data_IF_551266359981
#
_entry.id   IF_551266359981
#
_cell.length_a   1.000
_cell.length_b   1.000
_cell.length_c   1.000
_cell.angle_alpha   90.00
_cell.angle_beta   90.00
_cell.angle_gamma   90.00
#
_symmetry.space_group_name_H-M   'P 1'
#
loop_
_entity.id
_entity.type
_entity.pdbx_description
1 polymer ?
#
# COMPACT_ATOMS: atom_id res chain seq x y z
N UNK A 1 -33.99 -7.56 13.65
CA UNK A 1 -32.30 -7.23 13.62
C UNK A 1 -31.54 -7.27 14.24
N UNK A 2 -31.96 -7.11 15.85
CA UNK A 2 -30.70 -7.34 17.00
C UNK A 2 -30.94 -8.73 17.24
N UNK A 3 -31.85 -9.35 17.45
CA UNK A 3 -32.27 -10.32 18.13
C UNK A 3 -32.31 -11.51 16.73
N UNK A 4 -32.37 -11.68 15.65
CA UNK A 4 -32.41 -11.62 14.43
C UNK A 4 -30.66 -12.58 14.12
N UNK A 5 -29.93 -11.12 14.22
CA UNK A 5 -28.20 -11.05 13.98
C UNK A 5 -28.13 -12.18 14.57
N UNK A 6 -28.66 -12.21 16.17
CA UNK A 6 -27.75 -12.67 17.43
C UNK A 6 -27.96 -14.69 16.80
N UNK A 7 -29.23 -14.78 16.60
CA UNK A 7 -29.63 -16.35 16.22
C UNK A 7 -28.61 -16.83 14.97
N UNK A 8 -28.93 -15.94 14.19
CA UNK A 8 -28.15 -16.35 13.09
C UNK A 8 -26.67 -16.72 13.32
N UNK A 9 -26.07 -15.57 14.31
CA UNK A 9 -24.29 -16.07 14.48
C UNK A 9 -24.32 -16.84 15.60
N UNK A 10 -25.21 -17.02 16.55
CA UNK A 10 -25.30 -18.41 17.62
C UNK A 10 -25.53 -19.40 17.31
N UNK A 11 -25.90 -20.02 15.85
CA UNK A 11 -26.42 -21.36 15.17
C UNK A 11 -25.08 -21.29 14.02
N UNK A 12 -24.29 -20.11 13.59
CA UNK A 12 -23.18 -20.34 13.16
C UNK A 12 -23.63 -19.85 11.30
N UNK A 13 -24.42 -19.25 11.28
CA UNK A 13 -24.84 -19.47 9.79
C UNK A 13 -23.86 -18.14 9.16
N UNK A 14 -23.48 -17.40 9.82
CA UNK A 14 -22.31 -16.38 9.31
C UNK A 14 -21.60 -15.88 10.72
N UNK A 15 -20.73 -14.98 10.25
CA UNK A 15 -19.72 -14.32 11.57
C UNK A 15 -19.65 -13.40 11.24
N UNK A 16 -19.35 -12.03 11.74
CA UNK A 16 -18.11 -10.71 11.20
C UNK A 16 -16.95 -11.00 11.68
N UNK A 17 -16.54 -9.73 10.84
CA UNK A 17 -14.78 -9.86 10.99
C UNK A 17 -14.18 -9.68 12.27
N UNK A 18 -13.24 -10.14 12.75
CA UNK A 18 -12.83 -9.63 13.93
C UNK A 18 -12.55 -8.11 14.57
N UNK A 19 -12.47 -7.41 13.53
CA UNK A 19 -12.66 -5.90 14.12
C UNK A 19 -14.29 -6.03 15.01
N UNK A 20 -15.16 -6.20 13.68
CA UNK A 20 -16.72 -5.98 14.15
C UNK A 20 -16.61 -6.72 15.70
N UNK A 21 -16.27 -7.96 15.89
CA UNK A 21 -16.02 -8.89 16.87
C UNK A 21 -15.86 -8.06 17.96
N UNK A 22 -14.29 -7.57 18.04
CA UNK A 22 -13.71 -7.11 19.01
C UNK A 22 -14.48 -5.26 19.37
N UNK A 23 -14.88 -4.73 18.37
CA UNK A 23 -15.42 -3.45 19.19
C UNK A 23 -17.08 -2.86 18.73
N UNK A 24 -17.73 -3.54 18.61
CA UNK A 24 -19.39 -3.76 18.22
C UNK A 24 -19.41 -3.20 20.19
N UNK A 25 -20.44 -2.00 20.30
CA UNK A 25 -20.72 -2.10 21.19
C UNK A 25 -19.83 -1.34 22.18
N UNK A 26 -18.53 -0.89 21.97
CA UNK A 26 -17.77 0.19 22.69
C UNK A 26 -17.41 1.32 22.23
N UNK A 27 -16.98 2.20 23.39
CA UNK A 27 -16.60 3.95 22.66
C UNK A 27 -16.07 3.98 22.03
N UNK A 28 -15.37 3.33 21.13
CA UNK A 28 -14.70 3.95 19.51
C UNK A 28 -15.03 2.45 18.81
N UNK A 29 -16.00 2.43 18.46
CA UNK A 29 -16.27 0.94 16.98
C UNK A 29 -15.57 1.08 16.09
N UNK A 30 -14.13 0.69 16.13
CA UNK A 30 -13.97 0.82 14.40
C UNK A 30 -13.92 -0.50 14.16
N UNK A 31 -14.70 -1.17 12.97
CA UNK A 31 -15.59 -2.08 12.68
C UNK A 31 -14.64 -2.81 11.65
N UNK A 32 -14.45 -2.06 10.80
CA UNK A 32 -13.89 -1.99 9.67
C UNK A 32 -12.34 -2.61 9.75
N UNK A 33 -12.21 -3.58 9.26
CA UNK A 33 -10.92 -4.19 8.67
C UNK A 33 -9.83 -3.62 7.80
N UNK A 34 -10.54 -3.51 6.80
CA UNK A 34 -9.60 -2.73 5.00
C UNK A 34 -9.71 -1.58 4.88
N UNK A 35 -8.89 -1.13 4.54
CA UNK A 35 -8.75 0.43 3.60
C UNK A 35 -7.79 0.46 2.30
N UNK A 36 -8.12 1.43 1.58
CA UNK A 36 -7.48 1.52 -0.11
C UNK A 36 -7.23 2.71 0.22
N UNK A 37 -5.76 3.09 0.31
CA UNK A 37 -5.84 4.71 -0.37
C UNK A 37 -4.82 4.89 -1.64
N UNK A 38 -5.07 5.79 -2.01
CA UNK A 38 -4.00 6.24 -3.07
C UNK A 38 -2.93 7.75 -2.46
N UNK A 39 -1.98 7.09 -2.92
CA UNK A 39 -0.53 8.20 -2.48
C UNK A 39 -1.32 9.68 -3.18
N UNK A 40 -1.39 10.63 -1.90
CA UNK A 40 -2.73 12.05 -2.20
C UNK A 40 -1.55 12.64 -3.41
N UNK A 41 -0.48 12.85 -3.72
CA UNK A 41 0.47 13.87 -4.74
C UNK A 41 1.94 13.22 -4.46
N UNK A 42 2.60 13.90 -5.77
CA UNK A 42 3.66 13.11 -5.50
C UNK A 42 4.54 14.61 -5.46
N UNK A 43 4.60 14.95 -4.37
CA UNK A 43 5.35 15.80 -3.55
C UNK A 43 5.54 15.18 -2.09
N UNK A 44 6.10 16.18 -1.51
CA UNK A 44 6.65 15.70 -0.26
C UNK A 44 5.19 15.76 1.27
N UNK A 45 4.52 17.11 1.05
CA UNK A 45 3.56 16.94 1.76
C UNK A 45 2.43 16.25 1.30
N UNK A 46 2.50 15.59 0.05
CA UNK A 46 1.49 14.44 -0.17
C UNK A 46 1.60 13.30 0.16
N UNK A 47 2.86 13.20 0.04
CA UNK A 47 3.70 12.00 0.82
C UNK A 47 3.73 11.86 2.42
N UNK A 48 3.65 12.91 2.74
CA UNK A 48 3.45 12.81 4.61
C UNK A 48 2.42 12.90 4.82
N UNK A 49 1.22 13.21 4.03
CA UNK A 49 0.13 13.21 4.50
C UNK A 49 -0.42 12.33 4.62
N UNK A 50 0.01 10.92 3.53
CA UNK A 50 -0.97 9.97 3.38
C UNK A 50 -0.07 9.31 4.28
N UNK A 51 1.41 9.32 4.79
CA UNK A 51 1.87 8.22 5.73
C UNK A 51 1.00 8.95 7.49
N UNK A 52 1.09 9.79 7.71
CA UNK A 52 -0.03 10.30 8.80
C UNK A 52 -1.42 9.41 8.64
N UNK A 53 -2.37 9.44 7.58
CA UNK A 53 -3.12 8.57 7.52
C UNK A 53 -2.90 7.11 7.64
N UNK A 54 -1.86 6.68 7.09
CA UNK A 54 -1.81 4.97 7.57
C UNK A 54 -1.07 5.37 8.87
N UNK A 55 -0.89 6.08 9.64
CA UNK A 55 -0.38 5.86 10.64
C UNK A 55 -2.07 5.69 11.90
N UNK A 56 -2.36 6.74 11.54
CA UNK A 56 -3.76 6.57 11.79
C UNK A 56 -4.73 5.35 12.24
N UNK A 57 -4.92 5.37 10.46
CA UNK A 57 -5.74 3.72 10.05
C UNK A 57 -4.91 2.56 11.12
N UNK A 58 -3.33 2.01 10.96
CA UNK A 58 -2.63 1.18 11.58
C UNK A 58 -2.86 1.77 13.01
N UNK A 59 -2.81 2.40 13.67
CA UNK A 59 -3.42 2.61 15.14
C UNK A 59 -4.63 1.98 15.67
N UNK A 60 -5.43 2.14 14.64
CA UNK A 60 -7.26 1.53 15.16
C UNK A 60 -7.10 0.24 14.46
N UNK A 61 -6.13 -0.88 14.17
CA UNK A 61 -5.64 -2.16 13.86
C UNK A 61 -6.53 -2.57 12.12
N UNK A 62 -6.34 -1.21 11.12
CA UNK A 62 -6.95 -1.42 9.98
C UNK A 62 -5.63 -2.11 8.84
N UNK A 63 -5.97 -2.76 8.52
CA UNK A 63 -5.42 -3.67 7.12
C UNK A 63 -4.72 -2.15 5.92
N UNK A 64 -4.32 -2.07 5.31
CA UNK A 64 -3.97 -0.68 4.18
C UNK A 64 -3.77 -1.43 2.99
N UNK A 65 -4.29 -1.12 1.77
CA UNK A 65 -4.06 -1.32 0.83
C UNK A 65 -3.54 0.20 0.17
N UNK A 66 -2.19 0.41 -0.02
CA UNK A 66 -1.75 1.82 -0.77
C UNK A 66 -1.07 1.79 -2.58
N UNK A 67 -1.77 2.56 -2.84
CA UNK A 67 -1.11 2.62 -4.62
C UNK A 67 -0.11 4.02 -4.82
N UNK A 68 1.06 3.58 -5.02
CA UNK A 68 2.08 4.40 -5.31
C UNK A 68 2.86 4.56 -6.77
N UNK A 69 2.00 4.23 -7.79
CA UNK A 69 2.29 4.32 -8.81
C UNK A 69 2.56 5.75 -9.34
N UNK A 70 2.10 7.11 -8.81
CA UNK A 70 2.00 8.53 -8.69
C UNK A 70 3.14 9.22 -8.46
N UNK A 71 3.84 8.35 -7.59
CA UNK A 71 5.16 8.71 -7.29
C UNK A 71 6.72 8.77 -8.35
N UNK A 72 7.16 10.31 -8.67
CA UNK A 72 8.26 9.74 -9.35
C UNK A 72 9.22 8.75 -9.15
N UNK A 73 9.68 8.04 -10.53
CA UNK A 73 10.58 7.11 -10.26
C UNK A 73 12.10 7.59 -10.10
N UNK A 74 13.05 6.95 -9.75
CA UNK A 74 14.68 7.90 -9.35
C UNK A 74 15.41 7.83 -10.48
N UNK A 75 15.93 8.73 -10.28
CA UNK A 75 16.67 9.89 -11.23
C UNK A 75 15.39 11.02 -12.11
N UNK A 76 14.58 10.67 -11.55
CA UNK A 76 13.17 11.96 -12.01
C UNK A 76 13.62 13.55 -11.29
N UNK A 77 13.92 14.27 -12.35
CA UNK A 77 14.11 15.75 -11.82
C UNK A 77 13.04 16.13 -10.84
N UNK A 78 13.51 17.06 -10.01
CA UNK A 78 13.19 17.88 -8.63
C UNK A 78 12.82 19.51 -8.84
N UNK A 79 11.73 20.26 -8.83
CA UNK A 79 11.46 21.43 -9.32
C UNK A 79 12.72 22.31 -8.63
N UNK A 80 12.78 21.90 -6.99
CA UNK A 80 14.18 22.69 -6.22
C UNK A 80 15.27 22.42 -6.83
N UNK A 81 15.51 21.40 -7.26
CA UNK A 81 17.27 21.16 -7.98
C UNK A 81 17.18 19.87 -7.09
N UNK A 82 17.96 19.17 -8.24
CA UNK A 82 18.20 17.47 -8.19
C UNK A 82 17.39 16.02 -8.35
N UNK A 83 17.82 15.40 -8.16
CA UNK A 83 16.82 14.06 -8.80
C UNK A 83 16.65 13.56 -7.56
N UNK A 84 15.16 12.80 -7.48
CA UNK A 84 14.80 11.91 -6.56
C UNK A 84 15.57 10.46 -6.67
N UNK A 85 15.23 9.91 -5.16
CA UNK A 85 15.61 8.62 -5.02
C UNK A 85 14.51 7.44 -5.22
N UNK A 86 13.94 7.99 -5.81
CA UNK A 86 12.38 7.10 -6.37
C UNK A 86 11.65 6.04 -4.78
N UNK A 87 11.17 5.17 -4.97
CA UNK A 87 9.77 4.57 -4.35
C UNK A 87 11.24 4.45 -3.30
N UNK A 88 11.83 3.72 -3.32
CA UNK A 88 12.75 2.81 -2.04
C UNK A 88 13.22 3.68 -1.16
N UNK A 89 13.85 4.60 -0.98
CA UNK A 89 13.70 5.13 0.60
C UNK A 89 12.58 5.99 0.95
N UNK A 90 11.21 6.17 0.05
CA UNK A 90 9.82 6.46 0.34
C UNK A 90 9.29 5.20 1.13
N UNK A 91 9.56 4.15 0.72
CA UNK A 91 8.97 3.01 0.86
C UNK A 91 9.53 2.65 2.51
N UNK A 92 10.72 3.02 2.46
CA UNK A 92 11.35 2.65 4.24
C UNK A 92 10.66 3.56 5.13
N UNK A 93 10.46 4.68 4.66
CA UNK A 93 9.46 5.72 5.67
C UNK A 93 8.32 4.96 5.73
N UNK A 94 7.62 4.55 4.84
CA UNK A 94 6.15 3.33 5.07
C UNK A 94 6.44 2.30 5.96
N UNK A 95 8.01 1.36 5.82
CA UNK A 95 8.03 0.33 6.37
C UNK A 95 8.65 0.58 8.06
N UNK A 96 9.51 1.64 8.20
CA UNK A 96 9.60 1.85 9.61
C UNK A 96 8.37 2.20 10.43
N UNK A 97 7.43 3.34 9.58
CA UNK A 97 6.22 3.55 10.72
C UNK A 97 5.05 2.22 10.66
N UNK A 98 5.05 1.47 9.92
CA UNK A 98 4.42 -0.07 9.90
C UNK A 98 4.77 -0.77 11.48
N UNK A 99 6.16 -0.70 11.46
CA UNK A 99 6.82 -1.01 12.47
C UNK A 99 6.83 -0.35 14.24
N UNK A 100 6.62 0.79 13.63
CA UNK A 100 6.63 1.73 14.95
C UNK A 100 4.72 1.59 15.32
N UNK A 101 3.83 2.30 14.53
CA UNK A 101 2.24 2.01 14.97
C UNK A 101 1.84 0.64 14.83
N UNK A 102 2.69 -0.54 15.11
CA UNK A 102 2.36 -1.88 15.47
C UNK A 102 1.86 -2.11 16.64
N UNK A 103 1.11 -0.96 17.65
CA UNK A 103 0.64 -0.36 19.01
C UNK A 103 -0.03 -1.58 19.52
N UNK A 104 1.00 -1.84 20.55
CA UNK A 104 0.03 -0.98 21.97
C UNK A 104 -0.58 -2.54 22.94
N UNK A 105 -0.83 -3.58 22.59
CA UNK A 105 -1.65 -4.39 23.09
C UNK A 105 -1.28 -5.93 22.55
N UNK A 106 -0.63 -6.45 21.27
CA UNK A 106 -0.53 -7.62 20.91
C UNK A 106 -2.07 -8.22 20.47
N UNK A 107 -2.68 -7.44 19.76
CA UNK A 107 -4.18 -8.28 19.39
C UNK A 107 -4.15 -8.09 17.72
N UNK A 108 -3.55 -7.33 17.18
CA UNK A 108 -3.00 -7.51 15.51
C UNK A 108 -2.08 -6.74 15.16
N UNK A 109 -1.54 -7.18 14.64
CA UNK A 109 -0.10 -6.48 13.84
C UNK A 109 -0.62 -5.84 12.62
N UNK A 110 -0.09 -4.14 12.63
CA UNK A 110 -0.50 -3.28 10.94
C UNK A 110 0.14 -4.19 10.14
N UNK A 111 -0.48 -3.81 8.86
CA UNK A 111 -0.31 -4.74 7.42
C UNK A 111 -0.28 -3.79 6.41
N UNK A 112 0.61 -2.97 5.72
CA UNK A 112 0.44 -2.04 4.70
C UNK A 112 1.00 -3.13 3.45
N UNK A 113 -0.29 -3.45 2.49
CA UNK A 113 0.10 -4.12 0.99
C UNK A 113 0.53 -3.12 0.41
N UNK A 114 1.62 -2.57 -0.39
CA UNK A 114 2.05 -1.58 -1.46
C UNK A 114 1.34 -2.04 -2.91
N UNK A 115 0.80 -1.28 -3.71
CA UNK A 115 0.69 -1.75 -4.88
C UNK A 115 0.87 -0.72 -6.16
N UNK A 116 2.34 -1.58 -6.90
CA UNK A 116 2.53 -0.75 -8.10
C UNK A 116 2.25 -1.26 -9.45
N UNK A 117 1.77 -0.28 -10.35
CA UNK A 117 1.86 -0.93 -11.93
C UNK A 117 3.16 -1.66 -12.46
N UNK A 118 3.35 -2.44 -13.29
CA UNK A 118 4.68 -3.02 -13.88
C UNK A 118 5.29 -2.33 -14.91
N UNK A 119 5.04 -0.76 -15.24
CA UNK A 119 4.94 -0.14 -16.20
C UNK A 119 6.28 0.94 -15.91
N UNK A 120 5.85 1.23 -14.53
CA UNK A 120 6.70 1.73 -13.31
C UNK A 120 8.48 2.05 -13.22
N UNK A 121 9.66 2.83 -13.62
CA UNK A 121 10.42 2.13 -14.24
C UNK A 121 11.18 2.46 -12.23
N UNK A 122 10.57 1.82 -11.39
CA UNK A 122 11.20 1.45 -9.82
C UNK A 122 11.03 0.00 -9.79
N UNK A 123 10.23 -0.67 -10.82
CA UNK A 123 9.36 -2.29 -10.78
C UNK A 123 10.81 -3.01 -10.52
N UNK A 124 11.91 -2.94 -10.90
CA UNK A 124 12.58 -3.99 -10.38
C UNK A 124 13.27 -3.69 -9.11
N UNK A 125 13.43 -2.32 -8.70
CA UNK A 125 14.00 -2.67 -7.08
C UNK A 125 13.19 -2.47 -5.68
N UNK A 126 11.58 -2.72 -6.69
CA UNK A 126 10.18 -2.86 -6.08
C UNK A 126 9.87 -4.28 -5.60
N UNK A 127 10.15 -4.63 -6.21
CA UNK A 127 10.16 -6.58 -6.92
C UNK A 127 11.21 -6.73 -5.61
N UNK A 128 12.43 -6.20 -5.24
CA UNK A 128 13.34 -6.89 -4.61
C UNK A 128 13.37 -6.20 -2.97
N UNK A 129 12.30 -5.70 -2.98
CA UNK A 129 12.20 -4.82 -1.32
C UNK A 129 12.18 -5.66 0.11
N UNK A 130 11.58 -6.82 -0.33
CA UNK A 130 11.08 -7.98 0.56
C UNK A 130 12.40 -9.53 0.12
N UNK A 131 13.26 -9.60 -0.50
CA UNK A 131 14.06 -10.02 -0.16
C UNK A 131 14.97 -10.41 0.84
N UNK A 132 15.22 -11.92 1.27
CA UNK A 132 16.37 -11.86 2.27
C UNK A 132 17.40 -10.98 2.40
N UNK A 133 18.11 -11.76 1.29
CA UNK A 133 19.53 -10.99 0.96
C UNK A 133 19.78 -9.60 0.42
N UNK A 134 20.59 -9.06 0.62
CA UNK A 134 20.97 -7.99 -0.24
C UNK A 134 21.26 -6.41 0.93
N UNK A 135 21.63 -5.19 0.40
CA UNK A 135 21.81 -4.06 0.93
C UNK A 135 20.79 -4.13 1.77
N UNK A 136 20.35 -3.84 3.32
CA UNK A 136 19.67 -3.46 4.16
C UNK A 136 18.93 -2.00 3.81
N UNK A 137 19.66 -1.04 3.35
CA UNK A 137 19.23 0.24 2.92
C UNK A 137 18.04 0.62 1.35
N UNK A 138 18.30 -1.02 1.00
CA UNK A 138 17.08 -1.15 0.11
C UNK A 138 16.64 -2.10 0.27
N UNK A 139 15.86 -1.97 1.60
CA UNK A 139 14.85 -3.36 2.33
C UNK A 139 13.78 -2.68 3.05
N UNK A 140 12.59 -3.12 3.04
CA UNK A 140 11.54 -2.46 3.46
C UNK A 140 10.51 -4.20 3.80
N UNK A 141 10.84 -4.79 4.44
CA UNK A 141 10.39 -6.31 4.48
C UNK A 141 9.17 -6.49 5.53
N UNK A 142 8.87 -5.48 6.27
CA UNK A 142 7.33 -4.82 6.97
C UNK A 142 6.23 -4.91 6.32
N UNK A 143 6.51 -4.43 5.13
CA UNK A 143 5.65 -4.01 3.73
C UNK A 143 4.94 -5.17 3.40
N UNK A 144 3.83 -5.12 2.72
CA UNK A 144 3.45 -6.46 1.67
C UNK A 144 3.76 -5.73 0.33
N UNK A 145 3.52 -6.27 -0.44
CA UNK A 145 3.77 -5.71 -2.52
C UNK A 145 3.14 -6.53 -2.91
N UNK A 146 2.42 -6.25 -4.31
CA UNK A 146 1.38 -6.41 -4.93
C UNK A 146 1.72 -5.20 -6.24
N UNK A 147 1.67 -6.13 -7.65
CA UNK A 147 1.19 -5.33 -8.84
C UNK A 147 0.21 -5.32 -9.18
N UNK A 148 -0.14 -4.29 -9.93
CA UNK A 148 -1.34 -4.01 -10.39
C UNK A 148 -0.97 -3.70 -12.02
N UNK A 149 -1.36 -5.26 -12.21
CA UNK A 149 -1.01 -5.76 -13.80
C UNK A 149 -2.39 -4.98 -14.62
N UNK A 150 -1.80 -4.65 -15.69
CA UNK A 150 -2.86 -4.53 -17.00
C UNK A 150 -2.38 -5.80 -18.05
N UNK A 151 -3.53 -5.95 -18.30
CA UNK A 151 -3.83 -6.62 -19.58
C UNK A 151 -2.65 -6.80 -21.06
N UNK A 152 -2.51 -4.94 -21.27
CA UNK A 152 -0.88 -5.52 -21.98
C UNK A 152 -0.02 -5.66 -21.30
N UNK A 153 0.50 -5.23 -20.40
CA UNK A 153 1.73 -6.08 -19.82
C UNK A 153 1.34 -8.03 -20.00
N UNK A 154 0.36 -8.33 -19.48
CA UNK A 154 0.62 -9.67 -19.49
C UNK A 154 0.33 -10.35 -21.72
N UNK A 155 -0.18 -8.96 -22.28
CA UNK A 155 0.09 -9.59 -23.50
C UNK A 155 1.25 -9.69 -24.29
N UNK A 156 2.26 -8.54 -23.77
CA UNK A 156 3.61 -9.02 -24.38
C UNK A 156 4.73 -9.63 -23.69
N UNK A 157 4.00 -10.18 -22.50
CA UNK A 157 4.92 -11.19 -21.75
C UNK A 157 4.61 -12.35 -23.10
N UNK A 158 3.05 -12.35 -23.14
CA UNK A 158 2.95 -14.02 -24.18
C UNK A 158 3.62 -13.86 -25.46
N UNK A 159 3.53 -12.76 -26.18
CA UNK A 159 4.20 -12.44 -27.44
C UNK A 159 5.91 -12.16 -27.11
N UNK A 160 6.46 -12.36 -26.22
CA UNK A 160 8.16 -12.23 -26.04
C UNK A 160 8.34 -10.78 -26.37
N UNK A 161 7.16 -9.72 -26.66
CA UNK A 161 7.43 -8.18 -26.71
C UNK A 161 8.60 -7.35 -25.59
N UNK A 162 8.40 -5.89 -26.46
CA UNK A 162 9.47 -5.36 -25.48
C UNK A 162 8.13 -4.42 -24.90
N UNK A 163 8.73 -4.08 -23.33
CA UNK A 163 7.98 -3.65 -22.39
C UNK A 163 8.77 -2.74 -22.04
N UNK A 164 7.84 -1.10 -21.72
CA UNK A 164 8.50 0.07 -21.40
C UNK A 164 8.41 0.65 -19.99
N UNK A 165 9.35 1.35 -19.51
CA UNK A 165 9.38 1.66 -17.97
C UNK A 165 9.32 3.18 -17.97
N UNK A 166 8.56 3.93 -17.56
CA UNK A 166 7.80 5.24 -16.92
C UNK A 166 8.44 5.79 -15.85
N UNK A 167 8.61 7.19 -16.19
CA UNK A 167 8.31 8.11 -14.34
C UNK A 167 6.96 8.15 -14.50
N UNK A 168 6.11 8.02 -14.03
CA UNK A 168 4.84 8.96 -13.60
C UNK A 168 4.82 10.38 -14.10
N UNK A 169 6.03 10.86 -13.93
CA UNK A 169 6.04 12.16 -14.02
C UNK A 169 6.14 12.48 -15.70
N UNK A 170 6.73 11.92 -16.31
CA UNK A 170 6.65 11.80 -17.95
C UNK A 170 6.13 11.18 -19.07
N UNK A 171 5.11 9.97 -18.15
CA UNK A 171 3.68 9.63 -18.94
C UNK A 171 2.80 9.97 -18.02
N UNK A 172 2.47 11.50 -18.12
CA UNK A 172 1.28 11.55 -17.07
C UNK A 172 -0.17 10.85 -17.81
N UNK A 173 -0.88 10.78 -17.12
CA UNK A 173 -2.57 10.23 -17.38
C UNK A 173 -2.35 8.49 -17.23
N UNK A 174 -0.80 7.90 -17.37
CA UNK A 174 -1.62 6.45 -17.39
C UNK A 174 -2.06 5.78 -15.90
N UNK A 175 -1.97 5.88 -14.81
CA UNK A 175 -2.18 5.88 -13.74
C UNK A 175 -3.95 5.96 -13.59
N UNK A 176 -4.60 7.13 -14.31
CA UNK A 176 -5.67 7.32 -14.25
C UNK A 176 -6.60 6.50 -15.62
N UNK A 177 -5.84 5.59 -16.64
CA UNK A 177 -6.46 5.45 -17.34
C UNK A 177 -6.21 3.51 -17.60
N UNK A 178 -7.53 3.03 -17.79
CA UNK A 178 -7.68 1.07 -18.36
C UNK A 178 -8.19 1.18 -19.42
N UNK A 179 -7.57 -0.26 -19.71
CA UNK A 179 -7.96 -0.84 -20.87
C UNK A 179 -7.23 -1.84 -21.07
#
# INVERSE_FOLDING_TARGET
AAIETYHLMSDKWFTHATPTMFNAGTPSPQMSSCFLLSMKEDSIDGIFETLKLCAQISKSAGGIGLAVTNIRAKGSYIKSGGVTQGLTPMLRVFDNTARYVDQGGGKRKGAFAVYLEPWHADVFDFLDLKKNHGKEEARARDLFYALWISDLFMKRVEANGEWSLFCPCEATGLVDSWG
#
